data_IF_895519565241
#
_entry.id   IF_895519565241
#
_cell.length_a   1.000
_cell.length_b   1.000
_cell.length_c   1.000
_cell.angle_alpha   90.00
_cell.angle_beta   90.00
_cell.angle_gamma   90.00
#
_symmetry.space_group_name_H-M   'P 1'
#
loop_
_entity.id
_entity.type
_entity.pdbx_description
1 polymer ?
#
# COMPACT_ATOMS: atom_id res chain seq x y z
N UNK A 1 38.14 -2.44 -0.59
CA UNK A 1 37.82 -2.16 -2.32
C UNK A 1 36.58 -2.93 -2.36
N UNK A 2 35.38 -3.02 -2.11
CA UNK A 2 34.30 -4.06 -2.99
C UNK A 2 33.94 -3.68 -4.04
N UNK A 3 33.75 -4.93 -4.86
CA UNK A 3 33.67 -5.07 -6.55
C UNK A 3 32.55 -4.28 -6.54
N UNK A 4 32.35 -3.45 -7.68
CA UNK A 4 31.05 -3.03 -8.51
C UNK A 4 29.94 -3.23 -8.31
N UNK A 5 30.07 -5.02 -8.97
CA UNK A 5 28.57 -6.00 -8.28
C UNK A 5 28.63 -6.31 -6.81
N UNK A 6 29.69 -6.26 -6.33
CA UNK A 6 28.91 -6.22 -4.51
C UNK A 6 28.15 -4.87 -3.57
N UNK A 7 29.29 -4.05 -4.36
CA UNK A 7 28.52 -2.82 -4.19
C UNK A 7 27.10 -2.21 -4.49
N UNK A 8 26.38 -2.51 -5.16
CA UNK A 8 25.33 -2.95 -6.25
C UNK A 8 24.50 -3.25 -5.14
N UNK A 9 24.86 -4.95 -5.07
CA UNK A 9 23.78 -5.89 -3.98
C UNK A 9 23.22 -5.27 -2.98
N UNK A 10 24.44 -4.29 -2.41
CA UNK A 10 24.39 -4.22 -0.79
C UNK A 10 23.78 -2.47 -0.53
N UNK A 11 23.88 -1.78 -1.72
CA UNK A 11 22.87 -0.81 -1.62
C UNK A 11 21.26 -0.69 -1.98
N UNK A 12 21.11 -2.49 -2.89
CA UNK A 12 19.54 -2.86 -3.24
C UNK A 12 19.80 -3.16 -1.98
N UNK A 13 20.36 -3.91 -1.18
CA UNK A 13 19.71 -4.57 0.45
C UNK A 13 19.16 -3.29 0.89
N UNK A 14 19.71 -1.85 1.59
CA UNK A 14 19.94 -0.97 2.09
C UNK A 14 18.42 -0.27 1.77
N UNK A 15 18.40 -0.42 0.45
CA UNK A 15 17.13 -0.04 0.34
C UNK A 15 15.65 -0.87 0.36
N UNK A 16 15.94 -1.97 -0.21
CA UNK A 16 14.90 -2.96 0.71
C UNK A 16 14.77 -3.01 2.45
N UNK A 17 15.63 -2.89 3.09
CA UNK A 17 15.60 -2.59 4.40
C UNK A 17 14.79 -1.64 4.65
N UNK A 18 15.19 -0.12 3.98
CA UNK A 18 14.33 0.81 3.53
C UNK A 18 12.72 1.04 3.88
N UNK A 19 12.51 0.19 2.49
CA UNK A 19 10.78 -0.40 2.12
C UNK A 19 10.43 -1.22 2.87
N UNK A 20 11.32 -2.25 3.94
CA UNK A 20 10.45 -3.18 5.25
C UNK A 20 10.32 -1.53 6.03
N UNK A 21 10.64 -1.65 6.50
CA UNK A 21 10.60 -0.36 7.66
C UNK A 21 9.31 0.42 7.00
N UNK A 22 9.54 1.28 6.19
CA UNK A 22 8.06 2.07 5.88
C UNK A 22 7.27 1.13 5.27
N UNK A 23 7.08 -0.08 4.81
CA UNK A 23 5.50 -0.79 4.56
C UNK A 23 5.13 -1.42 6.26
N UNK A 24 6.24 -1.63 7.49
CA UNK A 24 5.91 -2.06 8.59
C UNK A 24 5.13 -0.75 9.35
N UNK A 25 5.51 0.49 8.66
CA UNK A 25 5.42 1.76 9.26
C UNK A 25 3.53 1.73 8.76
N UNK A 26 3.37 1.76 7.70
CA UNK A 26 2.38 1.89 6.97
C UNK A 26 0.84 0.98 7.51
N UNK A 27 1.27 -0.04 7.74
CA UNK A 27 0.56 -1.17 8.17
C UNK A 27 0.18 -1.76 9.62
N UNK A 28 1.33 -1.21 10.10
CA UNK A 28 1.29 -1.80 11.60
C UNK A 28 -0.03 -1.25 12.46
N UNK A 29 -0.15 -0.29 12.04
CA UNK A 29 -1.53 0.81 13.15
C UNK A 29 -2.87 -0.32 12.96
N UNK A 30 -2.80 -1.39 12.18
CA UNK A 30 -4.14 -2.00 11.76
C UNK A 30 -4.59 -3.13 12.73
N UNK A 31 -3.12 -3.70 13.34
CA UNK A 31 -2.95 -4.66 14.63
C UNK A 31 -2.84 -4.26 15.77
N UNK A 32 -2.73 -2.90 15.75
CA UNK A 32 -2.39 -1.71 17.02
C UNK A 32 -3.47 -0.83 17.57
N UNK A 33 -4.54 -1.07 16.66
CA UNK A 33 -5.92 -0.20 16.71
C UNK A 33 -6.32 -0.74 18.46
N UNK A 34 -6.35 -1.73 18.53
CA UNK A 34 -7.44 -1.67 19.85
C UNK A 34 -6.16 -1.69 21.09
N UNK A 35 -5.17 -1.63 21.05
CA UNK A 35 -4.00 -1.16 22.13
C UNK A 35 -4.03 0.34 22.09
N UNK A 36 -3.88 0.61 20.90
CA UNK A 36 -4.17 2.57 20.66
C UNK A 36 -5.66 2.96 21.36
N UNK A 37 -6.74 2.33 21.21
CA UNK A 37 -8.25 2.72 21.52
C UNK A 37 -7.86 2.73 23.56
N UNK A 38 -8.00 1.92 23.71
CA UNK A 38 -7.43 1.25 25.35
C UNK A 38 -6.77 2.29 25.63
N UNK A 39 -5.71 2.59 25.06
CA UNK A 39 -4.18 3.43 25.81
C UNK A 39 -4.94 4.93 25.92
N UNK A 40 -5.20 5.72 24.91
CA UNK A 40 -5.80 7.05 25.03
C UNK A 40 -7.02 6.96 25.06
N UNK A 41 -7.55 6.19 25.31
CA UNK A 41 -9.41 6.54 25.84
C UNK A 41 -10.02 6.86 24.87
N UNK A 42 -9.89 5.86 23.76
CA UNK A 42 -10.44 7.09 22.16
C UNK A 42 -11.48 5.86 21.76
N UNK A 43 -12.47 6.02 20.64
CA UNK A 43 -12.88 4.74 20.09
C UNK A 43 -11.99 4.26 19.05
N UNK A 44 -12.11 2.49 18.75
CA UNK A 44 -10.95 2.55 17.57
C UNK A 44 -11.38 2.86 16.02
N UNK A 45 -12.64 3.69 15.85
CA UNK A 45 -12.52 4.33 14.65
C UNK A 45 -11.86 5.35 14.37
N UNK A 46 -11.79 6.59 15.73
CA UNK A 46 -10.90 7.32 16.07
C UNK A 46 -9.35 6.99 16.21
N UNK A 47 -9.28 6.02 16.68
CA UNK A 47 -7.91 5.17 16.06
C UNK A 47 -7.39 4.83 14.86
N UNK A 48 -8.51 4.51 13.85
CA UNK A 48 -9.06 4.00 12.85
C UNK A 48 -8.31 5.22 11.47
N UNK A 49 -8.33 6.47 12.16
CA UNK A 49 -7.72 7.41 10.89
C UNK A 49 -6.56 7.68 11.40
N UNK A 50 -5.56 6.82 12.03
CA UNK A 50 -4.12 6.51 11.39
C UNK A 50 -3.98 5.91 10.28
N UNK A 51 -4.89 4.92 10.32
CA UNK A 51 -4.76 4.69 8.67
C UNK A 51 -4.93 5.80 7.51
N UNK A 52 -6.05 5.95 7.96
CA UNK A 52 -6.61 6.76 6.52
C UNK A 52 -5.90 8.37 6.69
N UNK A 53 -4.97 8.80 7.69
CA UNK A 53 -4.38 10.26 7.55
C UNK A 53 -3.09 9.85 7.10
N UNK A 54 -2.60 8.31 7.32
CA UNK A 54 -1.36 7.97 6.93
C UNK A 54 -1.28 7.77 5.20
N UNK A 55 -2.80 7.20 5.01
CA UNK A 55 -2.58 7.10 3.61
C UNK A 55 -2.86 8.44 2.79
N UNK A 56 -3.74 9.51 2.96
CA UNK A 56 -3.77 10.74 2.70
C UNK A 56 -2.35 11.41 2.43
N UNK A 57 -1.43 11.32 3.17
CA UNK A 57 -0.06 12.05 3.22
C UNK A 57 0.74 11.05 1.93
N UNK A 58 0.19 9.84 2.25
CA UNK A 58 1.35 9.16 0.72
C UNK A 58 0.52 9.44 -0.42
N UNK A 59 -0.99 9.96 -0.40
CA UNK A 59 -1.51 9.96 -1.66
C UNK A 59 -1.18 11.37 -2.34
N UNK A 60 -0.83 12.49 -1.26
CA UNK A 60 -0.97 13.77 -1.51
C UNK A 60 1.05 14.36 -1.65
N UNK A 61 1.42 13.44 -0.50
CA UNK A 61 2.80 13.57 -0.11
C UNK A 61 4.15 13.55 -1.28
N UNK A 62 3.54 12.46 -2.09
CA UNK A 62 4.21 11.74 -3.59
C UNK A 62 4.72 12.80 -4.54
N UNK A 63 3.51 13.17 -4.87
CA UNK A 63 3.69 13.78 -6.04
C UNK A 63 3.96 15.66 -5.67
N UNK A 64 4.12 16.15 -4.71
CA UNK A 64 3.95 17.30 -4.10
C UNK A 64 5.59 17.72 -3.46
N UNK A 65 5.93 16.47 -2.70
CA UNK A 65 6.83 16.36 -2.87
C UNK A 65 7.88 16.15 -3.46
N UNK A 66 7.33 15.03 -4.78
CA UNK A 66 8.69 15.12 -5.55
C UNK A 66 8.78 15.68 -6.56
N UNK A 67 7.94 16.99 -6.56
CA UNK A 67 8.29 18.07 -7.50
C UNK A 67 9.18 19.32 -6.82
N UNK A 68 8.85 18.88 -5.43
CA UNK A 68 9.59 20.85 -4.59
C UNK A 68 11.23 19.92 -4.80
N UNK A 69 11.30 18.37 -4.51
CA UNK A 69 12.28 18.02 -4.30
C UNK A 69 13.41 17.98 -5.57
N UNK A 70 13.11 17.93 -6.77
CA UNK A 70 13.58 17.68 -8.61
C UNK A 70 14.78 18.48 -8.49
N UNK A 71 15.05 19.17 -7.82
CA UNK A 71 16.43 19.52 -8.12
C UNK A 71 17.83 18.69 -7.29
N UNK A 72 17.25 18.22 -5.92
CA UNK A 72 17.85 17.52 -5.36
C UNK A 72 18.74 16.67 -5.20
N UNK A 73 20.20 15.88 -5.18
CA UNK A 73 20.54 14.59 -5.38
C UNK A 73 19.60 13.59 -4.84
N UNK A 74 19.91 12.66 -5.14
CA UNK A 74 19.13 11.54 -5.11
C UNK A 74 19.49 10.40 -3.77
N UNK A 75 20.76 10.63 -3.33
CA UNK A 75 21.24 10.23 -2.20
C UNK A 75 20.97 11.44 -1.46
N UNK A 76 21.01 12.70 -1.38
CA UNK A 76 20.74 13.88 -0.18
C UNK A 76 19.07 13.40 -0.14
N UNK A 77 18.28 13.31 -0.86
CA UNK A 77 16.50 13.41 -0.64
C UNK A 77 16.61 11.96 -0.24
N UNK A 78 17.05 10.49 -0.71
CA UNK A 78 16.99 9.64 0.41
C UNK A 78 17.18 9.77 1.89
N UNK A 79 18.11 10.31 2.03
CA UNK A 79 18.68 10.59 3.25
C UNK A 79 17.75 11.52 4.40
N UNK A 80 16.83 12.78 3.79
CA UNK A 80 16.34 13.46 4.10
C UNK A 80 15.30 13.02 4.68
N UNK A 81 14.71 11.58 3.34
CA UNK A 81 13.01 11.34 3.59
C UNK A 81 13.61 10.17 4.94
N UNK A 82 14.44 9.59 5.06
CA UNK A 82 15.08 8.67 6.11
C UNK A 82 14.78 9.65 7.24
N UNK A 83 15.25 10.78 7.34
CA UNK A 83 15.40 11.39 8.64
C UNK A 83 13.62 11.65 8.99
N UNK A 84 13.46 11.99 7.65
CA UNK A 84 11.56 12.81 8.54
C UNK A 84 10.86 11.05 9.24
N UNK A 85 11.22 9.93 7.95
CA UNK A 85 10.25 8.95 8.54
C UNK A 85 10.80 8.21 9.83
N UNK A 86 12.42 8.60 10.10
CA UNK A 86 12.68 8.38 11.65
C UNK A 86 11.81 9.34 12.82
N UNK A 87 11.83 10.54 12.33
CA UNK A 87 11.14 11.79 13.52
C UNK A 87 9.72 11.16 13.04
N UNK A 88 9.07 11.22 12.41
CA UNK A 88 7.73 11.25 12.58
C UNK A 88 7.37 9.77 13.28
N UNK A 89 8.61 8.69 12.82
CA UNK A 89 7.87 7.72 13.65
C UNK A 89 8.02 7.40 15.07
N UNK A 90 9.61 8.43 15.50
CA UNK A 90 9.71 8.69 16.85
C UNK A 90 8.81 9.94 17.59
N UNK A 91 8.02 10.38 16.58
CA UNK A 91 6.73 11.33 17.44
C UNK A 91 5.77 10.07 17.53
N UNK A 92 6.13 9.43 16.67
CA UNK A 92 4.18 8.36 16.97
C UNK A 92 4.64 7.49 18.83
N UNK A 93 5.89 7.25 18.48
CA UNK A 93 6.64 6.29 19.59
C UNK A 93 6.12 7.14 21.09
N UNK A 94 6.44 8.46 20.90
CA UNK A 94 6.19 9.09 22.18
C UNK A 94 5.06 10.21 22.33
N UNK A 95 3.64 9.47 21.09
CA UNK A 95 2.62 10.06 21.54
C UNK A 95 1.84 9.90 22.94
N UNK A 96 1.37 10.95 23.23
CA UNK A 96 0.14 10.58 24.00
C UNK A 96 -1.13 10.84 23.92
N UNK A 97 -1.32 11.97 22.93
CA UNK A 97 -2.64 11.81 22.04
C UNK A 97 -2.84 11.71 20.92
N UNK A 98 -3.78 11.91 20.43
CA UNK A 98 -4.39 11.06 19.46
C UNK A 98 -3.96 12.38 18.09
N UNK A 99 -3.82 13.51 18.30
CA UNK A 99 -3.41 14.47 17.69
C UNK A 99 -2.32 13.97 17.47
N UNK A 100 -1.27 13.98 18.59
CA UNK A 100 -0.19 14.04 18.37
C UNK A 100 0.60 12.53 17.01
N UNK A 101 -0.71 11.59 17.41
CA UNK A 101 -0.41 10.26 17.05
C UNK A 101 -0.74 10.82 15.39
N UNK A 102 -1.70 11.50 15.00
CA UNK A 102 -2.15 12.19 13.65
C UNK A 102 -1.33 12.44 12.98
N UNK A 103 -0.58 13.44 13.67
CA UNK A 103 1.03 14.32 12.82
C UNK A 103 1.92 13.62 12.67
N UNK A 104 1.84 12.77 13.76
CA UNK A 104 3.20 11.90 13.27
C UNK A 104 3.13 10.84 12.11
N UNK A 105 1.76 10.01 11.89
CA UNK A 105 1.24 9.65 11.09
C UNK A 105 1.76 10.34 9.41
N UNK A 106 1.12 11.25 9.45
CA UNK A 106 1.15 12.50 8.28
C UNK A 106 2.45 12.73 8.23
N UNK A 107 3.15 12.99 9.15
CA UNK A 107 4.58 13.60 9.07
C UNK A 107 5.58 11.96 8.52
N UNK A 108 5.47 11.05 8.96
CA UNK A 108 5.83 9.74 8.65
C UNK A 108 5.35 9.43 6.95
N UNK A 109 3.82 9.71 6.35
CA UNK A 109 3.62 9.30 5.55
C UNK A 109 4.09 10.07 4.10
N UNK A 110 4.61 11.42 4.53
CA UNK A 110 5.35 11.97 3.62
C UNK A 110 6.26 11.55 3.11
N UNK A 111 7.26 10.86 3.76
CA UNK A 111 8.50 10.19 3.84
C UNK A 111 8.08 9.01 2.68
N UNK A 112 6.91 8.23 3.20
CA UNK A 112 6.86 6.65 2.32
C UNK A 112 6.49 7.47 0.74
N UNK A 113 5.53 8.75 0.29
CA UNK A 113 5.33 8.67 -0.78
C UNK A 113 6.40 9.02 -1.76
N UNK A 114 7.10 9.69 -1.07
CA UNK A 114 8.86 10.42 -2.03
C UNK A 114 9.63 8.91 -2.20
N UNK A 115 9.95 7.87 -0.93
CA UNK A 115 10.56 6.95 -1.10
C UNK A 115 10.72 6.27 -1.95
N UNK A 116 9.37 5.86 -2.36
CA UNK A 116 8.55 4.45 -3.36
C UNK A 116 9.10 5.20 -4.72
N UNK A 117 9.18 6.32 -4.97
CA UNK A 117 9.00 6.88 -6.41
C UNK A 117 10.64 7.32 -6.17
N UNK A 118 11.72 7.55 -5.63
CA UNK A 118 13.11 7.67 -5.80
C UNK A 118 14.01 6.25 -5.63
N UNK A 119 12.87 5.60 -4.64
CA UNK A 119 13.57 4.26 -4.31
C UNK A 119 14.01 3.75 -5.43
N UNK A 120 13.12 3.38 -6.04
CA UNK A 120 12.83 2.10 -7.82
C UNK A 120 13.82 3.20 -8.83
N UNK A 121 13.63 4.50 -8.72
CA UNK A 121 14.78 4.73 -9.72
C UNK A 121 16.18 4.93 -9.24
N UNK A 122 16.18 4.38 -7.76
CA UNK A 122 17.94 4.80 -7.21
C UNK A 122 18.32 3.29 -7.59
N UNK A 123 16.93 2.10 -7.50
CA UNK A 123 17.54 0.65 -7.72
C UNK A 123 18.31 0.50 -9.36
N UNK A 124 17.39 0.99 -9.82
CA UNK A 124 17.50 0.63 -11.47
C UNK A 124 18.87 1.40 -12.04
N UNK A 125 19.36 2.64 -11.64
CA UNK A 125 20.45 3.40 -11.34
C UNK A 125 21.63 2.46 -11.05
N UNK A 126 21.58 1.41 -10.06
CA UNK A 126 22.62 0.62 -9.31
C UNK A 126 22.72 -0.24 -10.29
N UNK A 127 22.28 -0.63 -11.27
CA UNK A 127 22.65 -2.01 -11.97
C UNK A 127 22.83 -1.67 -13.36
N UNK A 128 23.05 -2.64 -14.59
CA UNK A 128 22.93 -2.53 -16.03
C UNK A 128 21.12 -2.88 -16.45
N UNK A 129 21.06 -1.74 -17.33
CA UNK A 129 20.19 -1.80 -18.17
C UNK A 129 19.25 -3.04 -18.02
N UNK A 130 19.46 -4.40 -18.73
CA UNK A 130 19.05 -5.73 -17.99
C UNK A 130 19.07 -5.77 -17.17
N UNK A 131 19.44 -5.59 -16.03
CA UNK A 131 18.96 -5.85 -14.77
C UNK A 131 18.23 -5.24 -13.82
N UNK A 132 17.70 -3.85 -14.59
CA UNK A 132 16.95 -2.64 -13.52
C UNK A 132 15.66 -3.26 -13.18
N UNK A 133 14.89 -4.12 -13.58
CA UNK A 133 13.47 -4.66 -13.33
C UNK A 133 13.64 -5.68 -12.10
N UNK A 134 15.23 -6.57 -12.04
CA UNK A 134 15.11 -7.32 -10.86
C UNK A 134 15.82 -6.62 -9.48
N UNK A 135 16.39 -5.37 -10.26
CA UNK A 135 16.80 -4.68 -8.67
C UNK A 135 15.76 -3.77 -8.07
N UNK A 136 14.45 -3.12 -8.99
CA UNK A 136 13.49 -2.81 -8.33
C UNK A 136 13.43 -3.62 -7.49
N UNK A 137 12.67 -4.72 -8.19
CA UNK A 137 12.08 -6.26 -7.06
C UNK A 137 12.65 -6.58 -5.86
N UNK A 138 13.62 -6.78 -6.23
CA UNK A 138 14.62 -6.75 -4.72
C UNK A 138 14.30 -5.74 -3.39
N UNK A 139 14.40 -4.10 -4.16
CA UNK A 139 13.68 -3.26 -3.22
C UNK A 139 12.03 -3.53 -2.57
N UNK A 140 11.62 -3.94 -3.36
CA UNK A 140 9.58 -3.97 -3.40
C UNK A 140 9.67 -5.41 -2.53
N UNK A 141 10.63 -6.17 -2.33
CA UNK A 141 10.68 -7.63 -1.66
C UNK A 141 10.66 -7.07 -0.49
N UNK A 142 11.32 -5.89 0.05
CA UNK A 142 11.09 -5.61 1.06
C UNK A 142 10.13 -5.26 2.26
N UNK A 143 9.06 -4.46 0.86
CA UNK A 143 7.59 -3.76 1.03
C UNK A 143 6.66 -5.65 1.64
N UNK A 144 7.27 -6.44 0.73
CA UNK A 144 6.38 -7.63 0.61
C UNK A 144 6.70 -8.11 2.51
N UNK A 145 7.70 -8.70 2.36
CA UNK A 145 8.33 -8.67 3.55
C UNK A 145 7.84 -8.23 4.93
N UNK A 146 7.63 -6.95 5.03
CA UNK A 146 7.07 -6.10 5.70
C UNK A 146 5.73 -6.84 6.02
N UNK A 147 4.70 -6.54 5.11
CA UNK A 147 3.41 -7.21 5.31
C UNK A 147 3.45 -8.21 5.72
N UNK A 148 4.10 -9.07 5.50
CA UNK A 148 4.12 -10.58 5.78
C UNK A 148 4.55 -10.66 7.06
N UNK A 149 5.59 -10.03 7.58
CA UNK A 149 6.42 -10.27 8.91
C UNK A 149 6.34 -9.18 9.84
N UNK A 150 6.78 -8.07 9.16
CA UNK A 150 7.00 -6.55 9.96
C UNK A 150 5.86 -6.62 10.51
N UNK A 151 4.72 -6.47 10.23
CA UNK A 151 3.24 -6.21 11.10
C UNK A 151 2.63 -7.03 12.01
N UNK A 152 2.51 -8.42 11.78
CA UNK A 152 2.14 -9.43 13.06
C UNK A 152 3.67 -9.39 13.83
N UNK A 153 4.57 -9.16 13.48
CA UNK A 153 5.71 -9.39 14.57
C UNK A 153 5.77 -8.07 15.25
N UNK A 154 5.60 -6.46 14.90
CA UNK A 154 5.37 -5.24 15.64
C UNK A 154 4.10 -5.01 16.04
N UNK A 155 2.71 -6.02 15.71
CA UNK A 155 1.63 -6.15 16.49
C UNK A 155 1.80 -6.77 17.94
N UNK A 156 2.19 -8.74 17.87
CA UNK A 156 2.75 -9.27 19.05
C UNK A 156 3.57 -8.24 19.69
N UNK A 157 4.70 -7.55 19.28
CA UNK A 157 5.17 -6.80 20.29
C UNK A 157 4.30 -5.74 20.82
N UNK A 158 3.63 -5.36 20.70
CA UNK A 158 2.79 -4.07 20.86
C UNK A 158 1.80 -4.56 21.71
N UNK A 159 1.07 -5.91 21.50
CA UNK A 159 0.72 -6.76 22.66
C UNK A 159 1.22 -6.93 24.15
N UNK A 160 2.91 -7.34 23.72
CA UNK A 160 3.56 -7.43 24.84
C UNK A 160 4.04 -6.08 25.54
N UNK A 161 4.89 -5.54 25.53
CA UNK A 161 5.39 -3.97 25.49
C UNK A 161 4.56 -2.94 25.40
N UNK A 162 3.38 -2.91 25.09
CA UNK A 162 2.84 -1.60 24.08
C UNK A 162 2.57 -1.34 22.89
N UNK A 163 1.91 -0.74 22.15
CA UNK A 163 1.68 -0.07 20.81
C UNK A 163 2.71 0.89 20.45
N UNK A 164 3.14 1.61 21.77
CA UNK A 164 4.35 2.35 21.44
C UNK A 164 5.92 2.16 20.95
N UNK A 165 5.93 0.76 21.79
CA UNK A 165 7.14 -0.03 21.32
C UNK A 165 7.23 -0.22 19.92
N UNK A 166 6.45 -0.85 19.27
CA UNK A 166 6.49 -0.99 18.38
C UNK A 166 7.08 -0.19 16.89
N UNK A 167 6.36 1.29 17.45
CA UNK A 167 6.78 2.38 16.72
C UNK A 167 8.39 2.45 16.91
N UNK A 168 9.29 1.92 18.39
CA UNK A 168 10.25 2.44 18.33
C UNK A 168 11.08 1.64 17.53
N UNK A 169 10.52 0.24 17.62
CA UNK A 169 11.40 -0.75 16.50
C UNK A 169 11.15 -0.28 14.86
N UNK A 170 10.39 0.53 14.80
CA UNK A 170 10.11 0.93 13.66
C UNK A 170 11.40 2.21 13.24
N UNK A 171 11.59 2.78 14.61
CA UNK A 171 12.55 3.74 14.31
C UNK A 171 14.17 3.49 14.54
N UNK A 172 14.25 2.12 15.51
CA UNK A 172 15.62 1.35 15.05
C UNK A 172 15.80 1.21 13.67
N UNK A 173 15.11 0.05 13.25
CA UNK A 173 14.53 -0.39 11.64
C UNK A 173 15.26 1.11 10.74
N UNK A 174 14.27 2.22 11.01
CA UNK A 174 14.57 3.07 10.14
C UNK A 174 16.04 3.83 10.35
N UNK A 175 16.56 4.18 11.32
CA UNK A 175 18.38 4.19 11.75
C UNK A 175 18.87 3.22 10.98
N UNK A 176 18.93 2.26 11.06
CA UNK A 176 19.38 1.05 10.34
C UNK A 176 19.24 0.98 9.01
N UNK A 177 18.44 1.62 8.31
CA UNK A 177 17.84 1.86 7.12
C UNK A 177 18.85 3.30 6.75
N UNK A 178 18.93 4.15 7.38
CA UNK A 178 19.18 5.61 6.88
C UNK A 178 20.84 5.44 7.19
N UNK A 179 21.71 4.83 8.39
CA UNK A 179 23.27 4.17 8.06
C UNK A 179 23.43 3.34 7.14
N UNK A 180 22.52 2.84 6.47
CA UNK A 180 23.05 1.60 5.17
C UNK A 180 23.39 2.16 3.75
N UNK A 181 21.86 3.08 4.15
CA UNK A 181 21.83 4.08 2.61
C UNK A 181 22.97 5.69 2.37
N UNK A 182 23.80 5.67 3.78
CA UNK A 182 24.23 6.51 4.02
C UNK A 182 25.96 6.18 3.15
N UNK A 183 25.93 4.94 3.71
CA UNK A 183 27.60 4.62 3.35
C UNK A 183 27.24 3.45 1.71
N UNK A 184 26.29 2.95 2.23
CA UNK A 184 26.37 1.50 0.66
C UNK A 184 25.42 2.75 -0.78
N UNK A 185 24.92 3.65 -0.56
CA UNK A 185 24.04 4.32 -1.60
C UNK A 185 25.07 5.32 -2.15
N UNK A 186 25.37 5.00 -3.98
CA UNK A 186 26.30 6.02 -4.09
C UNK A 186 25.81 7.21 -4.20
N UNK A 187 26.66 8.33 -4.02
CA UNK A 187 25.91 10.18 -4.50
C UNK A 187 26.26 10.42 -6.01
N UNK A 188 26.67 9.43 -7.32
CA UNK A 188 26.88 9.62 -8.35
C UNK A 188 25.56 9.31 -9.11
N UNK A 189 24.44 9.17 -8.55
CA UNK A 189 23.19 8.92 -9.40
C UNK A 189 22.84 9.89 -10.71
N UNK A 190 21.83 9.36 -11.79
CA UNK A 190 21.63 10.19 -12.47
C UNK A 190 20.38 11.11 -11.87
N UNK A 191 20.15 12.00 -12.62
CA UNK A 191 19.21 13.28 -12.11
C UNK A 191 17.90 12.43 -13.21
N UNK A 192 16.60 12.78 -12.39
CA UNK A 192 15.25 12.39 -12.84
C UNK A 192 14.88 13.11 -13.99
N UNK A 193 14.54 12.47 -15.50
CA UNK A 193 13.43 13.21 -16.63
C UNK A 193 12.83 13.63 -15.73
N UNK A 194 12.33 14.96 -16.26
CA UNK A 194 11.41 15.50 -16.24
C UNK A 194 10.81 15.61 -17.01
N UNK A 195 9.51 15.60 -16.28
CA UNK A 195 7.65 15.32 -17.08
C UNK A 195 7.26 16.32 -16.97
N UNK A 196 6.14 16.87 -17.54
CA UNK A 196 5.79 18.41 -18.07
C UNK A 196 4.55 18.60 -17.34
N UNK A 197 4.09 19.55 -16.92
CA UNK A 197 2.48 19.91 -16.16
C UNK A 197 1.82 19.49 -17.24
N UNK A 198 1.91 19.44 -18.56
CA UNK A 198 0.79 19.22 -19.66
C UNK A 198 0.29 18.17 -19.79
N UNK A 199 1.45 17.21 -19.61
CA UNK A 199 1.40 15.29 -19.30
C UNK A 199 0.49 14.94 -18.47
N UNK A 200 0.42 15.36 -17.38
CA UNK A 200 0.10 15.49 -16.06
C UNK A 200 -1.38 15.91 -16.45
N UNK A 201 -2.23 16.52 -16.99
CA UNK A 201 -3.54 17.30 -17.04
C UNK A 201 -3.64 16.47 -18.09
N UNK A 202 -3.46 15.57 -19.01
CA UNK A 202 -4.29 14.96 -19.77
C UNK A 202 -4.02 13.40 -19.53
N UNK A 203 -3.27 13.15 -18.17
CA UNK A 203 -3.43 12.13 -17.63
C UNK A 203 -4.98 11.88 -16.57
N UNK A 204 -4.82 12.89 -15.96
CA UNK A 204 -6.35 12.90 -15.09
C UNK A 204 -7.78 13.26 -15.80
N UNK A 205 -7.72 14.10 -17.23
CA UNK A 205 -8.49 14.10 -18.21
C UNK A 205 -8.67 13.27 -18.80
N UNK A 206 -7.91 12.14 -19.38
CA UNK A 206 -8.38 11.08 -20.06
C UNK A 206 -9.12 10.31 -19.40
N UNK A 207 -10.36 10.08 -19.96
CA UNK A 207 -11.75 9.57 -19.42
C UNK A 207 -10.97 7.87 -19.18
N UNK A 208 -10.77 7.20 -19.69
CA UNK A 208 -10.25 5.92 -20.33
C UNK A 208 -9.16 5.78 -18.47
N UNK A 209 -8.16 6.20 -18.55
CA UNK A 209 -7.38 6.76 -17.22
C UNK A 209 -7.81 7.46 -16.22
N UNK A 210 -9.17 8.02 -16.04
CA UNK A 210 -9.21 8.16 -14.56
C UNK A 210 -10.44 6.98 -14.18
N UNK A 211 -11.71 6.53 -15.16
CA UNK A 211 -11.90 5.19 -15.04
C UNK A 211 -11.46 4.08 -14.43
N UNK A 212 -9.73 3.81 -14.59
CA UNK A 212 -9.32 2.88 -13.93
C UNK A 212 -8.88 3.72 -12.16
N UNK A 213 -8.28 5.01 -12.59
CA UNK A 213 -7.82 5.38 -11.25
C UNK A 213 -8.85 5.11 -10.15
N UNK A 214 -10.66 5.37 -10.77
CA UNK A 214 -11.54 5.36 -9.68
C UNK A 214 -11.77 3.85 -9.53
N UNK A 215 -11.51 2.71 -10.71
CA UNK A 215 -11.30 1.17 -10.49
C UNK A 215 -10.54 0.96 -9.21
N UNK A 216 -9.21 1.47 -9.41
CA UNK A 216 -7.99 0.95 -8.36
C UNK A 216 -8.55 1.59 -6.95
N UNK A 217 -8.67 3.08 -6.82
CA UNK A 217 -9.64 3.59 -5.18
C UNK A 217 -10.91 2.73 -4.73
N UNK A 218 -11.61 2.07 -5.51
CA UNK A 218 -12.53 1.23 -5.30
C UNK A 218 -12.49 -0.07 -5.29
N UNK A 219 -11.84 -0.76 -5.76
CA UNK A 219 -11.27 -2.23 -5.73
C UNK A 219 -10.63 -2.26 -4.84
N UNK A 220 -9.36 -1.60 -4.62
CA UNK A 220 -9.01 -2.11 -3.88
C UNK A 220 -8.71 -1.29 -2.46
N UNK A 221 -9.29 -0.13 -2.33
CA UNK A 221 -10.12 0.19 -1.02
C UNK A 221 -11.22 0.10 -0.15
N UNK A 222 -12.24 -1.14 -0.88
CA UNK A 222 -13.13 -1.42 -0.82
C UNK A 222 -12.72 -2.87 0.45
N UNK A 223 -11.27 -2.87 0.41
CA UNK A 223 -10.68 -4.52 1.00
C UNK A 223 -10.24 -3.97 2.29
N UNK A 224 -10.29 -1.98 2.62
CA UNK A 224 -9.66 -1.46 3.87
C UNK A 224 -11.18 -0.79 4.60
N UNK A 225 -12.01 -0.99 3.86
CA UNK A 225 -13.60 -0.92 4.61
C UNK A 225 -13.14 -1.47 6.17
N UNK A 226 -12.75 -3.13 5.95
CA UNK A 226 -12.55 -4.27 6.76
C UNK A 226 -11.30 -4.88 6.95
N UNK A 227 -10.77 -4.58 6.21
CA UNK A 227 -9.32 -4.92 6.65
C UNK A 227 -8.42 -3.97 7.73
N UNK A 228 -8.54 -2.88 7.64
CA UNK A 228 -8.19 -1.80 8.58
C UNK A 228 -8.56 -1.89 10.14
N UNK A 229 -10.23 -2.89 10.17
CA UNK A 229 -10.53 -3.06 11.19
C UNK A 229 -10.42 -4.71 11.87
N UNK A 230 -9.30 -5.25 11.22
CA UNK A 230 -9.66 -6.68 11.08
C UNK A 230 -9.06 -7.45 12.97
N UNK A 231 -8.39 -6.24 13.47
CA UNK A 231 -8.01 -6.76 14.73
C UNK A 231 -9.16 -6.58 15.61
N UNK A 232 -9.92 -5.42 15.51
CA UNK A 232 -10.93 -5.56 16.31
C UNK A 232 -12.17 -6.55 15.80
N UNK A 233 -12.29 -6.82 14.97
CA UNK A 233 -13.27 -7.78 14.12
C UNK A 233 -13.12 -9.17 14.41
N UNK A 234 -11.50 -9.78 14.76
CA UNK A 234 -11.22 -11.01 15.13
C UNK A 234 -11.25 -11.09 16.64
N UNK A 235 -11.02 -10.02 17.46
CA UNK A 235 -11.51 -9.97 19.13
C UNK A 235 -12.89 -10.25 19.31
N UNK A 236 -13.71 -9.34 18.56
CA UNK A 236 -14.95 -8.88 19.14
C UNK A 236 -15.99 -9.66 18.38
N UNK A 237 -15.89 -9.98 17.14
CA UNK A 237 -16.58 -10.37 16.39
C UNK A 237 -16.47 -12.13 16.38
N UNK A 238 -15.65 -12.21 15.89
CA UNK A 238 -15.22 -13.57 16.01
C UNK A 238 -14.29 -14.39 17.02
N UNK A 239 -14.38 -13.51 17.89
CA UNK A 239 -13.82 -14.29 19.47
C UNK A 239 -12.70 -14.90 19.57
N UNK A 240 -11.81 -14.55 18.71
CA UNK A 240 -10.01 -15.22 18.79
C UNK A 240 -9.54 -13.85 20.08
N UNK A 241 -8.68 -14.60 21.11
CA UNK A 241 -8.04 -13.99 22.23
C UNK A 241 -6.93 -12.96 21.31
N UNK A 242 -6.73 -12.28 21.88
CA UNK A 242 -5.68 -10.96 21.48
C UNK A 242 -4.61 -11.20 20.91
N UNK A 243 -3.31 -12.40 21.80
CA UNK A 243 -2.11 -12.92 21.44
C UNK A 243 -2.43 -13.67 20.17
N UNK A 244 -3.57 -14.43 19.76
CA UNK A 244 -3.89 -14.66 18.24
C UNK A 244 -3.75 -13.78 17.34
N UNK A 245 -4.42 -12.89 17.30
CA UNK A 245 -4.50 -11.69 16.19
C UNK A 245 -2.58 -11.81 15.45
N UNK A 246 -1.81 -11.34 16.10
CA UNK A 246 -0.84 -11.51 15.19
C UNK A 246 -0.52 -12.74 14.44
N UNK A 247 -0.64 -13.68 15.22
CA UNK A 247 -0.34 -15.20 14.19
C UNK A 247 -1.58 -15.14 12.95
N UNK A 248 -2.92 -14.93 13.33
CA UNK A 248 -3.83 -14.74 12.17
C UNK A 248 -2.95 -13.81 10.67
N UNK A 249 -2.91 -12.55 11.53
CA UNK A 249 -2.08 -11.44 10.31
C UNK A 249 -0.58 -11.72 10.10
N UNK A 250 -0.18 -13.11 10.44
CA UNK A 250 1.34 -13.83 9.57
C UNK A 250 0.22 -14.45 8.43
N UNK A 251 -0.12 -15.12 9.00
CA UNK A 251 -1.20 -15.87 7.68
C UNK A 251 -1.60 -15.36 6.69
N UNK A 252 -2.40 -14.50 6.91
CA UNK A 252 -2.98 -12.90 6.40
C UNK A 252 -2.19 -12.59 5.36
N UNK A 253 -0.65 -12.43 5.46
CA UNK A 253 0.40 -11.68 4.92
C UNK A 253 1.17 -12.84 4.40
N UNK A 254 0.88 -14.07 4.35
CA UNK A 254 1.36 -14.66 3.72
C UNK A 254 0.26 -14.95 2.31
N UNK A 255 -0.67 -15.48 2.62
CA UNK A 255 -1.97 -15.13 1.57
C UNK A 255 -1.64 -14.20 0.92
N UNK A 256 -1.25 -12.52 0.84
CA UNK A 256 -0.89 -11.43 0.49
C UNK A 256 -0.30 -11.51 -0.74
N UNK A 257 1.00 -12.64 -0.44
CA UNK A 257 2.58 -12.57 -1.09
C UNK A 257 2.12 -13.47 -2.56
N UNK A 258 1.11 -14.77 -1.97
CA UNK A 258 0.86 -16.00 -2.57
C UNK A 258 -0.39 -15.15 -3.77
N UNK A 259 -1.38 -14.03 -3.72
CA UNK A 259 -2.31 -13.24 -4.24
C UNK A 259 -1.45 -12.77 -5.13
N UNK A 260 -0.24 -11.99 -5.02
CA UNK A 260 0.20 -10.79 -5.63
C UNK A 260 1.11 -11.49 -6.51
N UNK A 261 1.64 -12.55 -6.20
CA UNK A 261 2.38 -13.37 -7.16
C UNK A 261 1.30 -13.67 -8.26
N UNK A 262 0.06 -14.61 -7.89
CA UNK A 262 -0.59 -15.02 -8.91
C UNK A 262 -1.35 -14.04 -9.89
N UNK A 263 -1.77 -13.09 -9.02
CA UNK A 263 -2.18 -11.86 -9.59
C UNK A 263 -1.56 -11.36 -11.08
N UNK A 264 -0.13 -11.41 -10.72
CA UNK A 264 0.29 -10.67 -11.72
C UNK A 264 1.03 -11.86 -13.05
N UNK A 265 0.32 -13.19 -13.00
CA UNK A 265 0.71 -14.10 -14.09
C UNK A 265 -0.69 -13.95 -14.23
N UNK A 266 -1.71 -14.04 -13.93
CA UNK A 266 -2.93 -13.72 -13.95
C UNK A 266 -3.46 -12.99 -15.54
N UNK A 267 -2.58 -11.21 -14.50
CA UNK A 267 -2.67 -9.91 -15.68
C UNK A 267 -2.20 -9.93 -16.66
N UNK A 268 -1.03 -10.79 -16.88
CA UNK A 268 -0.32 -10.57 -17.83
C UNK A 268 -0.61 -11.15 -19.32
N UNK A 269 -1.92 -11.59 -19.58
CA UNK A 269 -2.41 -11.76 -20.39
C UNK A 269 -3.73 -10.70 -20.80
N UNK A 270 -4.59 -10.90 -19.97
CA UNK A 270 -5.81 -9.98 -20.42
C UNK A 270 -5.99 -9.43 -18.69
N UNK A 271 -5.67 -8.27 -18.65
CA UNK A 271 -5.43 -7.46 -17.26
C UNK A 271 -7.06 -7.01 -16.91
N UNK A 272 -7.86 -6.73 -17.69
CA UNK A 272 -8.75 -6.00 -17.41
C UNK A 272 -9.82 -7.34 -17.21
N UNK A 273 -9.83 -8.74 -17.98
CA UNK A 273 -10.64 -10.01 -17.71
C UNK A 273 -10.43 -10.48 -16.30
N UNK A 274 -8.41 -10.10 -16.08
CA UNK A 274 -8.34 -10.58 -14.85
C UNK A 274 -8.68 -10.20 -13.71
N UNK A 275 -8.69 -8.88 -13.90
CA UNK A 275 -9.16 -7.27 -12.34
C UNK A 275 -10.65 -7.91 -12.32
N UNK A 276 -11.43 -8.19 -13.13
CA UNK A 276 -12.76 -8.39 -13.09
C UNK A 276 -13.43 -9.41 -12.55
N UNK A 277 -12.61 -10.18 -12.91
CA UNK A 277 -12.89 -11.70 -12.11
C UNK A 277 -12.56 -11.99 -10.57
N UNK A 278 -11.32 -11.39 -10.34
CA UNK A 278 -10.32 -10.78 -9.18
C UNK A 278 -11.28 -10.06 -8.14
N UNK A 279 -11.85 -8.63 -8.87
CA UNK A 279 -12.92 -8.01 -7.80
C UNK A 279 -14.43 -8.83 -7.39
N UNK A 280 -14.27 -9.37 -8.69
CA UNK A 280 -15.94 -9.91 -8.16
C UNK A 280 -15.77 -11.35 -7.10
N UNK A 281 -14.66 -12.01 -7.10
CA UNK A 281 -14.46 -12.82 -6.43
C UNK A 281 -14.04 -12.06 -4.56
N UNK A 282 -13.40 -11.38 -5.14
CA UNK A 282 -13.22 -10.27 -3.82
C UNK A 282 -14.35 -9.83 -2.84
N UNK A 283 -15.62 -9.22 -3.99
CA UNK A 283 -16.94 -8.77 -2.85
C UNK A 283 -17.25 -10.09 -3.41
N UNK A 284 -17.56 -11.05 -3.40
CA UNK A 284 -18.16 -12.43 -2.75
C UNK A 284 -17.70 -12.82 -1.64
N UNK A 285 -16.23 -12.61 -1.55
CA UNK A 285 -15.50 -13.38 -0.19
C UNK A 285 -15.55 -12.20 0.60
N UNK A 286 -15.96 -11.19 0.79
CA UNK A 286 -16.68 -9.50 1.88
C UNK A 286 -17.98 -9.80 2.00
N UNK A 287 -18.61 -10.13 1.51
CA UNK A 287 -20.14 -10.84 1.34
C UNK A 287 -20.20 -11.62 2.47
N UNK A 288 -19.71 -13.12 2.44
CA UNK A 288 -19.40 -14.26 2.22
C UNK A 288 -19.11 -13.59 3.80
N UNK A 289 -17.56 -13.29 4.30
CA UNK A 289 -17.30 -12.58 5.51
C UNK A 289 -18.42 -12.45 6.36
N UNK A 290 -19.40 -11.79 6.19
CA UNK A 290 -20.38 -11.47 6.78
C UNK A 290 -20.67 -12.24 7.89
N UNK A 291 -21.51 -13.49 7.29
CA UNK A 291 -22.05 -14.63 7.73
C UNK A 291 -21.10 -15.78 8.24
N UNK A 292 -19.37 -15.88 8.37
CA UNK A 292 -19.02 -16.50 8.71
C UNK A 292 -17.97 -15.65 9.73
N UNK A 293 -17.99 -14.43 9.46
CA UNK A 293 -17.23 -13.47 10.92
C UNK A 293 -17.82 -14.42 12.49
N UNK A 294 -18.64 -14.55 12.73
CA UNK A 294 -18.96 -15.19 14.05
C UNK A 294 -18.48 -16.84 14.36
N UNK A 295 -18.27 -17.11 12.98
CA UNK A 295 -17.51 -18.98 13.38
C UNK A 295 -15.89 -18.89 12.97
N UNK A 296 -15.26 -19.43 14.21
CA UNK A 296 -13.75 -19.08 14.38
C UNK A 296 -13.29 -19.76 13.09
N UNK A 297 -13.72 -20.89 12.86
CA UNK A 297 -13.07 -21.85 11.48
C UNK A 297 -13.50 -21.00 9.94
N UNK A 298 -15.00 -20.74 9.94
CA UNK A 298 -15.37 -20.36 8.61
C UNK A 298 -14.69 -18.75 8.56
N UNK A 299 -14.64 -18.00 9.34
CA UNK A 299 -14.04 -16.76 9.67
C UNK A 299 -12.83 -16.76 9.33
N UNK A 300 -12.22 -17.37 10.01
CA UNK A 300 -10.31 -17.44 9.63
C UNK A 300 -9.76 -17.94 8.03
N UNK A 301 -10.81 -19.10 7.51
CA UNK A 301 -10.72 -19.47 6.26
C UNK A 301 -11.39 -18.25 5.13
N UNK A 302 -12.13 -17.63 5.76
CA UNK A 302 -12.81 -16.56 5.03
C UNK A 302 -11.95 -15.22 4.63
N UNK A 303 -11.24 -14.87 5.84
CA UNK A 303 -10.06 -14.06 5.84
C UNK A 303 -8.70 -14.49 5.19
N UNK A 304 -8.21 -15.40 5.16
CA UNK A 304 -7.50 -15.97 4.63
C UNK A 304 -7.47 -15.59 3.00
N UNK A 305 -9.03 -16.10 2.47
CA UNK A 305 -9.22 -15.54 0.91
C UNK A 305 -9.35 -14.55 1.14
N UNK A 306 -9.73 -13.71 1.66
CA UNK A 306 -9.85 -12.19 1.85
C UNK A 306 -8.51 -11.62 1.23
N UNK A 307 -7.27 -12.30 2.33
CA UNK A 307 -6.18 -11.65 1.92
C UNK A 307 -5.57 -12.04 0.60
N UNK A 308 -5.79 -12.96 0.05
CA UNK A 308 -5.01 -13.34 -1.01
C UNK A 308 -6.06 -12.82 -2.16
N UNK A 309 -7.06 -12.34 -1.99
CA UNK A 309 -7.93 -11.80 -3.43
C UNK A 309 -7.71 -10.03 -3.03
N UNK A 310 -7.47 -9.62 -2.17
CA UNK A 310 -7.48 -8.16 -1.49
C UNK A 310 -5.99 -7.61 -2.20
N UNK A 311 -5.14 -8.11 -2.72
CA UNK A 311 -3.48 -7.90 -3.10
C UNK A 311 -3.48 -8.50 -4.35
N UNK A 312 -3.79 -9.69 -4.92
CA UNK A 312 -3.98 -10.38 -6.04
C UNK A 312 -4.75 -9.03 -7.45
N UNK A 313 -5.24 -8.03 -7.23
CA UNK A 313 -5.84 -7.44 -8.24
C UNK A 313 -4.37 -6.46 -7.96
N UNK A 314 -3.67 -6.45 -7.47
CA UNK A 314 -2.32 -4.66 -7.78
C UNK A 314 -1.33 -4.65 -8.72
N UNK A 315 -0.66 -6.01 -9.48
CA UNK A 315 -0.32 -6.06 -10.35
C UNK A 315 -0.89 -5.88 -11.41
N UNK A 316 -2.32 -6.41 -11.71
CA UNK A 316 -3.21 -6.11 -13.05
C UNK A 316 -3.72 -4.23 -13.06
N UNK A 317 -3.63 -4.11 -11.83
CA UNK A 317 -4.33 -2.60 -12.06
C UNK A 317 -2.95 -1.85 -12.40
N UNK A 318 -1.33 -1.70 -12.22
CA UNK A 318 -0.66 -1.60 -12.51
C UNK A 318 -0.39 -1.38 -13.97
N UNK A 319 -0.48 -2.89 -14.28
CA UNK A 319 -0.12 -3.33 -15.54
C UNK A 319 -1.36 -2.96 -16.70
N UNK A 320 -2.85 -2.59 -16.41
CA UNK A 320 -3.42 -1.79 -16.76
C UNK A 320 -3.39 -0.50 -16.98
N UNK A 321 -2.81 0.39 -16.51
CA UNK A 321 -2.60 1.75 -16.04
C UNK A 321 -1.39 1.95 -17.04
N UNK A 322 -0.42 1.00 -17.03
CA UNK A 322 0.73 1.17 -18.04
C UNK A 322 0.20 1.09 -19.43
N UNK A 323 -0.55 0.30 -19.96
CA UNK A 323 -1.11 -0.20 -21.04
C UNK A 323 -1.66 1.16 -22.10
N UNK A 324 -2.89 1.24 -20.71
CA UNK A 324 -3.59 2.53 -21.36
C UNK A 324 -2.68 4.20 -21.62
N UNK A 325 -1.49 3.89 -20.82
CA UNK A 325 -1.02 5.21 -20.64
C UNK A 325 0.20 5.69 -21.84
N UNK A 326 0.49 4.18 -22.14
CA UNK A 326 1.43 3.66 -23.10
C UNK A 326 0.25 4.25 -24.37
N UNK A 327 -0.85 3.95 -24.86
CA UNK A 327 -1.78 3.58 -25.44
C UNK A 327 -2.54 5.47 -26.03
N UNK A 328 -2.64 6.26 -24.78
CA UNK A 328 -3.15 7.57 -24.78
C UNK A 328 -2.58 8.97 -24.49
N UNK A 329 -1.49 8.38 -23.21
CA UNK A 329 -0.42 9.78 -23.25
C UNK A 329 1.16 9.14 -23.13
N UNK A 330 1.53 8.36 -23.90
CA UNK A 330 2.49 7.90 -24.18
C UNK A 330 3.65 8.63 -23.88
N UNK A 331 3.66 9.84 -23.32
CA UNK A 331 5.24 10.73 -22.98
C UNK A 331 4.94 10.67 -21.09
N UNK A 332 4.00 9.90 -20.85
CA UNK A 332 3.79 10.09 -19.26
C UNK A 332 3.36 8.75 -18.78
N UNK A 333 3.59 7.53 -18.98
CA UNK A 333 3.98 6.45 -18.46
C UNK A 333 4.40 6.42 -16.63
N UNK A 334 5.46 7.12 -16.89
CA UNK A 334 6.03 6.69 -15.16
C UNK A 334 5.04 7.57 -14.66
N UNK A 335 4.78 8.80 -14.79
CA UNK A 335 3.69 9.93 -14.21
C UNK A 335 2.42 8.50 -14.07
N UNK A 336 1.94 8.33 -14.91
CA UNK A 336 0.62 7.23 -14.70
C UNK A 336 0.31 6.32 -13.70
N UNK A 337 1.80 5.47 -13.67
CA UNK A 337 2.30 4.64 -12.66
C UNK A 337 1.81 5.40 -11.28
N UNK A 338 2.08 6.54 -11.18
CA UNK A 338 2.69 7.40 -9.76
C UNK A 338 1.56 7.88 -9.51
N UNK A 339 0.57 8.16 -10.27
CA UNK A 339 -1.05 8.83 -9.84
C UNK A 339 -1.83 7.35 -9.47
N UNK A 340 -1.27 5.69 -10.27
CA UNK A 340 -2.48 4.74 -9.83
C UNK A 340 -1.62 4.16 -8.08
N UNK A 341 -0.63 4.73 -8.01
CA UNK A 341 -0.39 4.94 -6.73
C UNK A 341 -1.53 5.48 -5.83
N UNK A 342 -1.10 6.53 -5.84
CA UNK A 342 -1.73 7.76 -5.29
C UNK A 342 -3.27 7.34 -5.35
N UNK A 343 -3.80 6.61 -6.53
CA UNK A 343 -5.43 6.01 -6.40
C UNK A 343 -5.38 5.21 -5.27
N UNK A 344 -4.68 3.75 -5.37
CA UNK A 344 -4.43 3.12 -4.43
C UNK A 344 -4.68 3.78 -3.13
N UNK A 345 -3.88 4.37 -2.79
CA UNK A 345 -4.15 5.27 -1.19
C UNK A 345 -5.02 6.60 -0.90
N UNK A 346 -5.78 6.94 -2.19
CA UNK A 346 -7.00 7.76 -1.87
C UNK A 346 -7.89 5.94 -1.32
N UNK A 347 -8.07 5.20 -1.79
CA UNK A 347 -8.41 3.70 -2.15
C UNK A 347 -8.56 3.65 -0.09
N UNK A 348 -7.54 3.37 0.09
CA UNK A 348 -7.01 2.89 1.46
C UNK A 348 -8.01 3.74 2.77
N UNK A 349 -7.80 5.19 2.52
CA UNK A 349 -8.05 6.59 2.99
C UNK A 349 -9.42 6.29 3.15
N UNK A 350 -10.36 5.90 1.82
CA UNK A 350 -11.93 6.44 2.02
C UNK A 350 -12.55 4.91 2.61
N UNK A 351 -11.87 3.81 2.17
CA UNK A 351 -12.36 2.69 2.53
C UNK A 351 -11.69 2.59 4.44
N UNK A 352 -10.66 2.91 5.28
CA UNK A 352 -10.85 3.01 6.32
C UNK A 352 -11.48 3.83 6.95
N UNK A 353 -11.21 5.35 6.68
CA UNK A 353 -12.44 5.90 7.11
C UNK A 353 -13.60 5.22 6.94
N UNK A 354 -14.45 5.23 6.13
CA UNK A 354 -15.96 4.51 5.81
C UNK A 354 -16.00 3.25 6.73
N UNK A 355 -14.88 2.54 6.68
CA UNK A 355 -15.20 1.37 8.13
C UNK A 355 -15.34 2.17 9.20
N UNK A 356 -14.73 3.07 9.57
CA UNK A 356 -14.89 3.96 10.71
C UNK A 356 -16.03 4.11 11.29
N UNK A 357 -16.79 4.51 10.30
CA UNK A 357 -18.35 5.49 10.59
C UNK A 357 -18.80 4.53 10.75
N UNK A 358 -18.94 3.35 9.85
CA UNK A 358 -19.96 1.93 9.99
C UNK A 358 -20.02 1.52 11.30
N UNK A 359 -17.89 0.90 11.63
CA UNK A 359 -18.45 0.68 13.15
C UNK A 359 -19.12 1.44 14.26
N UNK A 360 -18.73 2.57 13.71
CA UNK A 360 -19.52 3.50 15.17
C UNK A 360 -21.05 3.13 14.81
N UNK A 361 -21.40 3.44 13.92
CA UNK A 361 -22.92 3.75 13.14
C UNK A 361 -23.72 2.25 13.36
N UNK A 362 -23.13 1.72 13.12
CA UNK A 362 -24.29 0.47 12.78
C UNK A 362 -23.58 -1.20 13.62
N UNK A 363 -22.25 -0.80 13.17
CA UNK A 363 -21.23 -1.94 14.06
C UNK A 363 -20.22 -2.66 12.90
N UNK A 364 -19.64 -3.04 13.76
CA UNK A 364 -18.14 -3.74 13.05
C UNK A 364 -17.90 -4.96 12.18
N UNK A 365 -19.39 -5.59 12.15
CA UNK A 365 -19.37 -6.84 11.28
C UNK A 365 -20.16 -6.36 10.09
N UNK A 366 -20.71 -5.04 9.97
CA UNK A 366 -21.06 -4.48 8.59
C UNK A 366 -20.40 -3.67 7.65
N UNK A 367 -19.00 -3.53 8.07
CA UNK A 367 -17.77 -3.53 7.91
C UNK A 367 -17.71 -4.04 6.62
N UNK A 368 -17.11 -5.48 6.51
CA UNK A 368 -16.92 -6.70 5.39
C UNK A 368 -18.34 -6.38 4.22
N UNK A 369 -19.79 -6.53 4.67
CA UNK A 369 -20.33 -6.53 3.11
C UNK A 369 -20.53 -5.26 2.20
N UNK A 370 -20.18 -3.69 3.54
CA UNK A 370 -19.97 -2.65 2.51
C UNK A 370 -18.76 -2.73 1.79
N UNK A 371 -17.77 -3.11 2.38
CA UNK A 371 -16.27 -3.28 1.46
C UNK A 371 -17.28 -4.03 0.44
N UNK A 372 -17.36 -5.32 0.57
CA UNK A 372 -18.30 -6.24 -0.72
C UNK A 372 -18.99 -5.46 -1.85
N UNK A 373 -20.01 -4.61 -1.48
CA UNK A 373 -20.34 -3.36 -2.18
C UNK A 373 -19.46 -2.07 -2.88
N UNK A 374 -18.35 -1.72 -2.15
CA UNK A 374 -17.40 -1.12 -2.65
C UNK A 374 -16.77 -1.74 -3.69
N UNK A 375 -16.24 -2.80 -3.28
CA UNK A 375 -15.75 -3.83 -4.39
C UNK A 375 -16.08 -3.83 -5.85
N UNK A 376 -17.47 -3.92 -5.48
CA UNK A 376 -18.59 -4.31 -6.49
C UNK A 376 -18.85 -3.44 -6.96
N UNK A 377 -18.83 -2.03 -6.78
CA UNK A 377 -18.71 -0.94 -7.90
C UNK A 377 -17.44 -1.10 -8.86
N UNK A 378 -16.40 -1.31 -8.34
CA UNK A 378 -15.28 -1.47 -8.78
C UNK A 378 -15.58 -2.75 -10.15
N UNK A 379 -16.05 -3.64 -9.60
CA UNK A 379 -16.43 -4.91 -10.65
C UNK A 379 -17.78 -4.13 -11.87
N UNK A 380 -18.51 -3.57 -11.50
CA UNK A 380 -19.25 -2.63 -12.71
C UNK A 380 -18.50 -1.80 -13.64
N UNK A 381 -17.54 -0.55 -12.61
CA UNK A 381 -17.09 0.27 -13.60
C UNK A 381 -15.58 -0.87 -14.28
N UNK A 382 -14.83 -2.03 -14.13
CA UNK A 382 -14.06 -2.36 -14.97
C UNK A 382 -14.91 -3.87 -16.18
N UNK A 383 -16.36 -4.15 -15.90
CA UNK A 383 -16.94 -4.05 -16.68
C UNK A 383 -17.22 -3.33 -17.74
N UNK A 384 -17.73 -2.04 -17.35
CA UNK A 384 -17.97 -0.95 -18.30
C UNK A 384 -16.39 -0.68 -18.87
N UNK A 385 -15.12 -0.57 -18.85
CA UNK A 385 -14.05 -0.52 -19.04
C UNK A 385 -13.56 -1.67 -20.19
N UNK A 386 -14.24 -2.88 -19.88
CA UNK A 386 -13.67 -3.78 -21.03
C UNK A 386 -14.94 -3.43 -21.96
N UNK A 387 -15.99 -2.95 -21.86
CA UNK A 387 -16.98 -2.74 -22.93
C UNK A 387 -16.55 -2.02 -23.96
N UNK A 388 -15.96 -0.99 -23.26
CA UNK A 388 -15.48 0.17 -24.12
C UNK A 388 -13.90 -0.35 -24.90
N UNK A 389 -13.08 -0.97 -24.16
CA UNK A 389 -11.69 -1.43 -24.57
C UNK A 389 -12.64 -2.57 -26.06
N UNK A 390 -13.40 -3.41 -25.57
CA UNK A 390 -13.63 -4.29 -27.14
C UNK A 390 -14.46 -3.28 -28.16
N UNK A 391 -15.06 -2.18 -28.13
CA UNK A 391 -15.77 -0.79 -29.26
C UNK A 391 -14.18 -0.39 -29.44
N UNK A 392 -13.47 -0.16 -28.67
CA UNK A 392 -12.21 0.45 -29.56
C UNK A 392 -11.02 -0.70 -30.72
N UNK A 393 -10.94 -2.04 -30.09
CA UNK A 393 -10.36 -3.35 -30.64
C UNK A 393 -11.31 -3.49 -32.04
N UNK A 394 -12.94 -3.31 -32.13
CA UNK A 394 -13.98 -3.31 -33.22
C UNK A 394 -13.94 -1.98 -34.21
N UNK A 395 -13.41 -1.30 -33.28
CA UNK A 395 -13.02 0.21 -34.37
C UNK A 395 -11.86 0.45 -35.30
N UNK A 396 -10.66 -0.49 -34.50
CA UNK A 396 -9.62 -0.68 -35.54
C UNK A 396 -9.59 -1.64 -36.79
N UNK A 397 -11.10 -2.57 -36.75
CA UNK A 397 -11.03 -3.27 -38.14
C UNK A 397 -11.65 -2.79 -38.73
N UNK A 398 -12.22 -1.94 -38.97
CA UNK A 398 -13.10 -1.24 -40.13
C UNK A 398 -12.26 -0.28 -41.05
N UNK A 399 -11.21 0.59 -40.06
CA UNK A 399 -10.23 1.36 -41.19
C UNK A 399 -9.24 0.36 -41.49
#
# INVERSE_FOLDING_TARGET
MISSKNRSTWALLALAISAFAIGTTEFISVGLLPLISRDLHITVTTAGLTVSLYALGVMFGAPILTSLTSNMSRKTLLLWIMVVFVAGNALAASATTISVLLIARVISALAHGIFMSIGATIAADLVPEDRRASAIAIMFTGLTVATVTGVPFGTFIGQQFGWRFAFIIIVAIGLIAFVANSFLVPSDLRKAARTTFRDQIKLITNGRLLLVFIITALGYGGTFVVFTYLSPLLQEVTGFKEGTVALILLIYGVAIAIGNTLGGKLANRNPINALFYMFLIQAIVLVVLTFTAPFKLAGLITIILMGLFAFMNVPGLQVYVVMLAERFVPSAVDVASAINIAAFNAGIALGAYLGGVITDSIGLIHTAWIGGVMVFAAVILTGWSRALERRDLQGKGKD
#
